data_IF_957176746130
#
_entry.id   IF_957176746130
#
_cell.length_a   1.000
_cell.length_b   1.000
_cell.length_c   1.000
_cell.angle_alpha   90.00
_cell.angle_beta   90.00
_cell.angle_gamma   90.00
#
_symmetry.space_group_name_H-M   'P 1'
#
loop_
_entity.id
_entity.type
_entity.pdbx_description
1 polymer ?
#
# COMPACT_ATOMS: atom_id res chain seq x y z
N UNK A 1 52.85 38.23 -60.95
CA UNK A 1 52.77 37.48 -61.61
C UNK A 1 52.40 36.48 -61.41
N UNK A 2 51.35 36.08 -61.95
CA UNK A 2 50.24 34.23 -61.97
C UNK A 2 49.40 35.11 -61.15
N UNK A 3 48.13 34.61 -61.63
CA UNK A 3 46.70 34.92 -61.35
C UNK A 3 46.26 33.78 -61.68
N UNK A 4 45.45 32.96 -60.40
CA UNK A 4 44.76 32.44 -60.50
C UNK A 4 43.42 32.18 -59.86
N UNK A 5 42.44 31.86 -59.68
CA UNK A 5 41.32 31.13 -60.39
C UNK A 5 40.40 31.64 -59.68
N UNK A 6 38.54 31.26 -60.91
CA UNK A 6 37.85 31.67 -60.78
C UNK A 6 37.15 31.01 -59.54
N UNK A 7 36.27 32.28 -59.30
CA UNK A 7 34.70 31.63 -58.69
C UNK A 7 33.75 32.86 -59.04
N UNK A 8 32.60 31.64 -59.79
CA UNK A 8 31.18 33.24 -60.55
C UNK A 8 30.45 33.22 -59.33
N UNK A 9 29.64 34.51 -58.95
CA UNK A 9 28.62 34.68 -58.12
C UNK A 9 27.70 34.46 -58.89
N UNK A 10 26.52 33.71 -58.04
CA UNK A 10 25.23 33.85 -58.63
C UNK A 10 24.27 33.59 -57.40
N UNK A 11 23.40 35.02 -57.58
CA UNK A 11 22.63 35.29 -56.40
C UNK A 11 21.10 34.00 -55.86
N UNK A 12 20.70 34.10 -55.03
CA UNK A 12 19.40 33.04 -54.99
C UNK A 12 19.08 33.62 -53.66
N UNK A 13 17.96 34.71 -53.65
CA UNK A 13 16.87 34.86 -52.72
C UNK A 13 16.53 33.85 -52.31
N UNK A 14 16.69 33.90 -51.03
CA UNK A 14 16.28 32.84 -49.59
C UNK A 14 14.88 32.98 -49.10
N UNK A 15 13.39 31.85 -49.70
CA UNK A 15 12.08 32.07 -49.35
C UNK A 15 12.15 31.67 -47.98
N UNK A 16 11.61 32.49 -47.31
CA UNK A 16 11.47 31.87 -45.90
C UNK A 16 9.91 31.88 -45.81
N UNK A 17 10.24 30.49 -45.75
CA UNK A 17 8.90 29.50 -45.22
C UNK A 17 8.24 29.30 -43.32
N UNK A 18 7.23 30.53 -43.50
CA UNK A 18 6.64 31.17 -41.96
C UNK A 18 5.72 30.28 -41.77
N UNK A 19 6.08 29.07 -40.98
CA UNK A 19 5.39 27.96 -40.78
C UNK A 19 4.56 28.41 -39.54
N UNK A 20 3.17 28.86 -39.81
CA UNK A 20 2.27 29.06 -38.95
C UNK A 20 1.72 28.13 -38.50
N UNK A 21 2.21 27.28 -36.98
CA UNK A 21 1.30 27.33 -36.19
C UNK A 21 0.23 27.57 -35.44
N UNK A 22 -0.96 26.95 -36.03
CA UNK A 22 -2.28 27.00 -35.91
C UNK A 22 -1.95 26.26 -34.11
N UNK A 23 -2.21 27.40 -33.22
CA UNK A 23 -1.98 26.40 -31.87
C UNK A 23 -3.70 26.07 -31.74
N UNK A 24 -3.62 24.96 -31.44
CA UNK A 24 -4.97 24.35 -29.94
C UNK A 24 -5.50 25.20 -29.50
N UNK A 25 -6.56 25.74 -28.86
CA UNK A 25 -6.44 26.32 -27.57
C UNK A 25 -6.79 25.31 -26.39
N UNK A 26 -5.73 25.53 -25.39
CA UNK A 26 -5.92 24.63 -24.59
C UNK A 26 -7.05 24.69 -24.07
N UNK A 27 -7.70 23.79 -24.00
CA UNK A 27 -9.12 23.80 -22.80
C UNK A 27 -8.35 23.61 -21.70
N UNK A 28 -8.36 24.85 -20.43
CA UNK A 28 -8.38 24.46 -19.23
C UNK A 28 -9.56 23.61 -19.13
N UNK A 29 -9.84 22.21 -19.41
CA UNK A 29 -10.67 21.40 -18.60
C UNK A 29 -10.17 21.18 -17.20
N UNK A 30 -11.40 22.30 -16.48
CA UNK A 30 -10.82 22.02 -15.05
C UNK A 30 -11.21 20.52 -14.42
N UNK A 31 -10.30 19.32 -14.09
CA UNK A 31 -10.30 18.36 -14.51
C UNK A 31 -10.77 18.33 -13.22
N UNK A 32 -12.22 17.81 -12.72
CA UNK A 32 -12.66 17.62 -11.67
C UNK A 32 -12.49 16.18 -11.06
N UNK A 33 -11.33 16.06 -10.47
CA UNK A 33 -10.94 14.74 -9.27
C UNK A 33 -12.41 14.41 -9.12
N UNK A 34 -12.74 13.21 -9.31
CA UNK A 34 -13.92 13.09 -8.40
C UNK A 34 -13.57 12.49 -6.89
N UNK A 35 -13.45 12.79 -6.40
CA UNK A 35 -13.22 12.71 -4.84
C UNK A 35 -13.49 10.96 -4.93
N UNK A 36 -12.94 10.53 -4.03
CA UNK A 36 -13.00 8.68 -3.79
C UNK A 36 -13.55 8.55 -2.84
N UNK A 37 -14.63 8.34 -2.69
CA UNK A 37 -15.57 7.93 -1.33
C UNK A 37 -15.18 6.52 -0.86
N UNK A 38 -15.31 6.19 0.02
CA UNK A 38 -15.12 4.81 0.48
C UNK A 38 -16.71 4.41 0.54
N UNK A 39 -16.80 2.95 -0.57
CA UNK A 39 -18.74 2.88 -0.48
C UNK A 39 -18.82 2.04 0.62
N UNK A 40 -19.79 1.60 1.17
CA UNK A 40 -20.05 0.64 2.02
C UNK A 40 -20.87 -0.47 1.39
N UNK A 41 -20.34 -1.66 1.52
CA UNK A 41 -20.45 -3.07 1.01
C UNK A 41 -21.52 -3.60 1.79
N UNK A 42 -22.71 -4.51 1.24
CA UNK A 42 -22.80 -5.13 1.71
C UNK A 42 -22.86 -6.82 1.42
N UNK A 43 -22.26 -7.56 1.71
CA UNK A 43 -21.94 -9.02 1.04
C UNK A 43 -23.59 -9.43 0.76
N UNK A 44 -23.09 -10.12 -0.07
CA UNK A 44 -24.27 -11.33 -0.89
C UNK A 44 -23.86 -12.37 -0.55
N UNK A 45 -23.01 -13.41 0.33
CA UNK A 45 -22.81 -14.48 0.67
C UNK A 45 -21.50 -15.38 -0.64
N UNK A 46 -21.73 -14.86 -1.64
CA UNK A 46 -20.55 -15.62 -2.68
C UNK A 46 -19.16 -14.94 -2.53
N UNK A 47 -19.08 -14.34 -1.78
CA UNK A 47 -17.83 -13.85 -1.94
C UNK A 47 -16.82 -15.14 -0.81
N UNK A 48 -15.43 -15.34 -1.02
CA UNK A 48 -14.96 -16.64 -0.57
C UNK A 48 -14.31 -16.35 0.88
N UNK A 49 -14.14 -15.12 1.14
CA UNK A 49 -13.69 -14.69 2.76
C UNK A 49 -15.00 -14.90 3.44
N UNK A 50 -16.22 -15.19 3.17
CA UNK A 50 -17.13 -15.54 3.80
C UNK A 50 -17.55 -17.12 4.50
N UNK A 51 -16.75 -17.66 3.46
CA UNK A 51 -16.85 -18.86 2.82
C UNK A 51 -15.97 -20.40 3.42
N UNK A 52 -14.77 -19.30 3.12
CA UNK A 52 -13.05 -20.52 3.84
C UNK A 52 -12.49 -20.16 5.19
N UNK A 53 -11.75 -20.83 5.45
CA UNK A 53 -11.31 -20.33 6.45
C UNK A 53 -9.88 -19.40 6.22
N UNK A 54 -9.23 -19.05 7.76
CA UNK A 54 -7.90 -18.62 7.61
C UNK A 54 -6.65 -19.24 7.19
N UNK A 55 -6.86 -20.22 7.10
CA UNK A 55 -5.79 -21.32 6.70
C UNK A 55 -5.60 -20.81 4.97
N UNK A 56 -6.40 -20.39 4.32
CA UNK A 56 -6.46 -19.80 2.84
C UNK A 56 -5.55 -18.85 3.01
N UNK A 57 -5.34 -17.84 3.39
CA UNK A 57 -4.79 -16.32 3.34
C UNK A 57 -3.44 -16.97 4.16
N UNK A 58 -2.74 -17.86 5.09
CA UNK A 58 -1.90 -18.24 5.77
C UNK A 58 -1.03 -19.49 5.23
N UNK A 59 -1.71 -19.90 3.77
CA UNK A 59 -0.82 -21.17 3.01
C UNK A 59 0.64 -20.29 3.03
N UNK A 60 1.10 -21.29 3.63
CA UNK A 60 3.07 -21.13 3.45
C UNK A 60 3.97 -21.21 1.81
N UNK A 61 2.72 -21.89 0.61
CA UNK A 61 3.27 -21.69 -0.44
C UNK A 61 3.06 -20.86 -1.65
N UNK A 62 1.83 -19.79 -1.00
CA UNK A 62 1.75 -19.23 -1.80
C UNK A 62 1.78 -17.07 -1.01
N UNK A 63 1.89 -16.70 -2.18
CA UNK A 63 2.32 -15.15 -2.17
C UNK A 63 1.71 -14.25 -3.08
N UNK A 64 0.47 -13.85 -1.65
CA UNK A 64 -0.78 -13.43 -1.97
C UNK A 64 -0.33 -11.93 -1.97
N UNK A 65 -1.33 -10.77 -2.96
CA UNK A 65 -1.73 -9.63 -2.51
C UNK A 65 -2.99 -9.06 -2.14
N UNK A 66 -2.70 -8.57 -1.15
CA UNK A 66 -3.77 -7.14 -0.56
C UNK A 66 -3.93 -6.02 -1.40
N UNK A 67 -5.18 -5.71 -1.32
CA UNK A 67 -4.82 -3.77 -1.88
C UNK A 67 -6.08 -3.47 -0.86
N UNK A 68 -5.16 -1.62 -0.36
CA UNK A 68 -5.62 -1.13 0.29
C UNK A 68 -6.47 -0.12 -0.81
N UNK A 69 -7.85 0.22 -0.90
CA UNK A 69 -7.74 1.67 -1.08
C UNK A 69 -8.49 2.70 -0.17
N UNK A 70 -8.30 3.99 0.13
CA UNK A 70 -8.69 5.18 0.57
C UNK A 70 -9.26 6.39 0.30
N UNK A 71 -8.98 7.30 0.99
CA UNK A 71 -8.78 8.70 0.06
C UNK A 71 -7.29 9.17 0.63
N UNK A 72 -7.25 10.03 -0.46
CA UNK A 72 -5.92 11.14 -0.93
C UNK A 72 -5.55 11.40 0.52
N UNK A 73 -6.71 12.21 0.97
CA UNK A 73 -6.92 13.13 2.17
C UNK A 73 -6.13 11.95 3.80
N UNK A 74 -6.93 10.73 3.77
CA UNK A 74 -7.12 9.81 4.83
C UNK A 74 -5.41 9.21 4.73
N UNK A 75 -4.99 8.56 3.68
CA UNK A 75 -3.47 8.49 3.69
C UNK A 75 -2.54 9.02 4.25
N UNK A 76 -2.44 10.88 3.87
CA UNK A 76 -1.84 12.14 3.75
C UNK A 76 -2.20 12.30 5.44
N UNK A 77 -3.11 11.80 6.13
CA UNK A 77 -3.51 11.63 7.50
C UNK A 77 -2.55 10.79 8.65
N UNK A 78 -2.39 9.67 8.30
CA UNK A 78 -1.82 8.55 8.89
C UNK A 78 -0.23 8.48 8.25
N UNK A 79 -0.04 9.14 7.32
CA UNK A 79 1.28 9.47 7.14
C UNK A 79 1.94 10.74 7.74
N UNK A 80 1.23 11.56 8.00
CA UNK A 80 1.68 12.93 8.95
C UNK A 80 2.15 12.30 10.39
N UNK A 81 1.47 11.74 10.61
CA UNK A 81 1.67 10.99 12.08
C UNK A 81 1.33 9.21 12.36
N UNK A 82 1.93 8.66 11.92
CA UNK A 82 2.09 7.32 11.55
C UNK A 82 2.11 6.81 13.03
N UNK A 83 2.47 7.55 14.24
CA UNK A 83 2.94 7.13 15.60
C UNK A 83 1.82 7.43 16.63
N UNK A 84 0.51 8.24 15.94
CA UNK A 84 -0.86 8.64 16.64
C UNK A 84 -1.62 6.93 17.09
N UNK A 85 -1.23 6.09 15.62
CA UNK A 85 -2.03 4.88 15.30
C UNK A 85 -3.48 5.29 15.59
N UNK A 86 -3.69 6.36 14.49
CA UNK A 86 -5.49 6.76 14.55
C UNK A 86 -5.88 6.08 13.37
N UNK A 87 -7.06 5.20 13.26
CA UNK A 87 -7.66 4.75 12.25
C UNK A 87 -8.40 5.59 11.10
N UNK A 88 -7.67 5.38 10.01
CA UNK A 88 -8.97 5.97 8.71
C UNK A 88 -9.80 4.58 8.16
N UNK A 89 -10.52 5.68 7.06
CA UNK A 89 -11.51 4.52 6.63
C UNK A 89 -10.90 4.18 5.24
N UNK A 90 -11.14 2.97 4.64
CA UNK A 90 -11.02 2.26 3.86
C UNK A 90 -11.23 0.98 3.11
N UNK A 91 -10.88 0.75 1.79
CA UNK A 91 -11.45 -0.59 1.63
C UNK A 91 -10.38 -1.66 1.01
N UNK A 92 -10.69 -2.90 1.91
CA UNK A 92 -9.55 -3.99 1.20
C UNK A 92 -10.18 -4.96 0.36
N UNK A 93 -8.90 -5.19 -1.06
CA UNK A 93 -10.10 -5.74 -2.35
C UNK A 93 -8.61 -6.90 -2.18
N UNK A 94 -9.31 -8.11 -2.24
CA UNK A 94 -8.37 -9.76 -1.95
C UNK A 94 -9.23 -10.47 -2.93
N UNK A 95 -8.46 -11.05 -4.16
CA UNK A 95 -8.44 -12.33 -4.95
C UNK A 95 -10.50 -12.17 -5.55
N UNK A 96 -10.72 -11.09 -6.25
CA UNK A 96 -11.67 -10.67 -6.86
C UNK A 96 -13.07 -10.03 -5.73
N UNK A 97 -12.79 -10.12 -4.53
CA UNK A 97 -13.64 -9.89 -3.20
C UNK A 97 -13.41 -8.34 -2.92
N UNK A 98 -14.71 -7.75 -2.35
CA UNK A 98 -14.07 -6.43 -1.59
C UNK A 98 -15.03 -6.62 -0.46
N UNK A 99 -13.79 -5.93 0.90
CA UNK A 99 -14.73 -5.50 1.58
C UNK A 99 -14.48 -4.64 2.33
N UNK A 100 -15.74 -3.70 2.87
CA UNK A 100 -15.49 -1.96 2.70
C UNK A 100 -16.95 -1.51 3.75
N UNK A 101 -17.24 -1.04 4.73
CA UNK A 101 -15.54 -0.09 4.72
C UNK A 101 -14.66 -0.84 5.85
N UNK A 102 -13.17 -1.10 5.78
CA UNK A 102 -12.23 -1.46 7.02
C UNK A 102 -11.43 -0.40 7.72
N UNK A 103 -11.06 -0.30 8.62
CA UNK A 103 -10.41 0.78 9.44
C UNK A 103 -8.77 0.24 9.10
N UNK A 104 -7.81 1.87 8.40
CA UNK A 104 -6.32 1.09 8.32
C UNK A 104 -5.93 2.02 9.20
N UNK A 105 -4.53 1.30 9.99
CA UNK A 105 -3.61 2.13 10.59
C UNK A 105 -2.51 1.70 10.12
N UNK A 106 -0.89 2.69 10.63
CA UNK A 106 -0.33 2.01 10.93
C UNK A 106 0.27 1.34 12.27
N UNK A 107 0.58 1.06 12.44
CA UNK A 107 1.17 0.47 13.83
C UNK A 107 2.95 -0.11 14.26
N UNK A 108 3.15 0.11 15.64
CA UNK A 108 4.31 -0.08 15.89
C UNK A 108 4.17 0.22 17.36
N UNK A 109 5.72 0.10 17.64
CA UNK A 109 6.00 0.56 18.91
C UNK A 109 8.15 1.56 18.45
N UNK A 110 8.20 2.10 19.27
CA UNK A 110 9.81 2.36 19.08
C UNK A 110 10.75 1.76 17.92
N UNK A 111 10.54 0.41 18.05
CA UNK A 111 11.24 -0.27 16.93
C UNK A 111 10.99 -0.30 15.40
N UNK A 112 9.32 0.14 15.10
CA UNK A 112 9.17 -0.19 13.98
C UNK A 112 9.21 1.23 13.53
N UNK A 113 9.71 2.26 14.33
CA UNK A 113 9.44 3.86 13.85
C UNK A 113 10.83 4.24 13.62
N UNK A 114 12.11 3.31 14.10
CA UNK A 114 13.47 3.06 13.97
C UNK A 114 13.56 3.91 12.56
N UNK A 115 14.30 5.02 12.26
CA UNK A 115 14.29 5.84 11.36
C UNK A 115 13.63 5.41 10.20
N UNK A 116 12.22 5.56 10.49
CA UNK A 116 10.80 5.64 9.83
C UNK A 116 9.91 6.82 9.71
N UNK A 117 10.45 7.74 10.86
CA UNK A 117 9.50 8.89 10.83
C UNK A 117 10.77 10.10 11.61
N UNK A 118 10.30 11.24 10.90
CA UNK A 118 11.29 12.73 10.95
C UNK A 118 11.34 13.10 12.11
N UNK A 119 10.50 12.64 13.67
CA UNK A 119 10.70 13.01 14.60
C UNK A 119 11.99 13.24 15.46
N UNK A 120 12.88 14.19 16.25
CA UNK A 120 14.28 14.00 16.32
C UNK A 120 14.66 12.49 17.77
N UNK A 121 13.41 12.45 18.56
CA UNK A 121 13.87 11.85 19.58
C UNK A 121 13.57 9.93 19.19
N UNK A 122 14.86 9.34 18.75
CA UNK A 122 13.75 8.05 18.33
C UNK A 122 13.65 7.11 19.25
N UNK A 123 13.90 7.47 20.93
CA UNK A 123 12.88 6.61 22.10
C UNK A 123 11.85 7.38 22.08
N UNK A 124 11.15 8.32 21.54
CA UNK A 124 9.74 8.97 21.91
C UNK A 124 9.36 9.42 20.28
N UNK A 125 9.08 8.31 19.62
CA UNK A 125 8.96 8.51 17.99
C UNK A 125 7.95 9.69 16.99
N UNK A 126 8.08 10.09 16.85
CA UNK A 126 6.68 11.09 16.31
C UNK A 126 7.08 11.83 14.78
N UNK A 127 6.46 12.74 14.37
CA UNK A 127 6.64 13.23 12.71
C UNK A 127 6.41 12.46 11.80
N UNK A 128 6.31 12.66 10.61
CA UNK A 128 5.53 11.85 9.43
C UNK A 128 6.73 10.76 9.24
N UNK A 129 5.86 10.07 8.51
CA UNK A 129 6.67 8.62 7.65
C UNK A 129 7.40 9.74 7.09
N UNK A 130 8.67 9.08 6.57
CA UNK A 130 9.74 8.50 5.44
C UNK A 130 10.22 7.42 5.22
N UNK A 131 9.90 6.20 5.52
CA UNK A 131 10.01 5.33 5.36
C UNK A 131 8.97 4.43 4.42
N UNK A 132 9.59 4.01 2.95
CA UNK A 132 8.79 3.30 1.96
C UNK A 132 7.33 2.87 2.43
N UNK A 133 7.88 1.65 3.74
CA UNK A 133 6.87 1.46 4.38
C UNK A 133 6.92 1.12 5.65
N UNK A 134 5.71 1.02 6.31
CA UNK A 134 5.31 0.79 7.85
C UNK A 134 4.38 -0.42 7.64
N UNK A 135 4.18 -0.65 9.26
CA UNK A 135 3.69 -2.33 9.29
C UNK A 135 2.36 -1.41 9.43
N UNK A 136 1.53 -2.35 9.03
CA UNK A 136 0.14 -1.85 8.86
C UNK A 136 -1.22 -2.68 9.46
N UNK A 137 -1.80 -2.30 10.00
CA UNK A 137 -3.57 -2.61 10.53
C UNK A 137 -4.16 -2.85 9.75
N UNK A 138 -4.97 -3.68 9.66
CA UNK A 138 -6.39 -3.21 9.06
C UNK A 138 -7.56 -3.74 10.10
N UNK A 139 -8.67 -2.99 10.51
CA UNK A 139 -9.60 -3.34 11.11
C UNK A 139 -10.67 -3.98 9.96
N UNK A 140 -10.45 -5.23 10.44
CA UNK A 140 -12.38 -5.56 9.58
C UNK A 140 -13.68 -5.35 10.30
N UNK A 141 -13.89 -5.51 11.74
CA UNK A 141 -14.85 -4.94 12.32
C UNK A 141 -14.82 -3.43 12.25
N UNK A 142 -14.89 -2.74 11.54
CA UNK A 142 -15.05 -1.69 11.50
C UNK A 142 -16.51 -0.90 11.46
N UNK A 143 -16.58 0.19 12.21
CA UNK A 143 -18.01 1.03 12.87
C UNK A 143 -18.95 -0.42 13.15
N UNK A 144 -20.28 -0.08 13.02
CA UNK A 144 -21.33 -1.25 12.95
C UNK A 144 -21.16 -2.38 12.25
N UNK A 145 -19.79 -2.92 11.71
CA UNK A 145 -19.80 -4.19 10.89
C UNK A 145 -19.38 -5.01 11.47
N UNK A 146 -19.92 -5.90 11.03
CA UNK A 146 -19.94 -7.97 12.07
C UNK A 146 -19.30 -8.57 11.22
N UNK A 147 -19.37 -8.91 9.92
CA UNK A 147 -18.84 -9.74 9.13
C UNK A 147 -16.80 -9.99 9.36
N UNK A 148 -16.56 -11.13 9.07
CA UNK A 148 -15.43 -11.44 9.24
C UNK A 148 -14.71 -11.32 8.49
N UNK A 149 -13.04 -11.56 7.90
CA UNK A 149 -12.37 -11.56 6.83
C UNK A 149 -12.06 -12.93 6.40
N UNK A 150 -12.07 -14.31 6.04
CA UNK A 150 -11.87 -15.58 6.63
C UNK A 150 -11.76 -15.82 7.91
N UNK A 151 -13.12 -15.41 8.63
CA UNK A 151 -12.77 -15.59 9.80
C UNK A 151 -12.01 -14.93 10.91
N UNK A 152 -11.63 -13.73 10.26
CA UNK A 152 -10.89 -12.63 11.06
C UNK A 152 -11.10 -11.47 11.31
N UNK A 153 -11.10 -10.85 12.72
CA UNK A 153 -11.78 -9.50 12.38
C UNK A 153 -10.11 -8.38 12.12
N UNK A 154 -9.08 -9.29 12.29
CA UNK A 154 -7.84 -8.11 11.79
C UNK A 154 -7.02 -8.78 10.78
N UNK A 155 -6.21 -7.71 10.22
CA UNK A 155 -5.33 -8.39 9.47
C UNK A 155 -3.96 -7.16 10.33
N UNK A 156 -2.86 -8.04 10.03
CA UNK A 156 -1.50 -7.36 10.43
C UNK A 156 -0.47 -7.52 9.66
N UNK A 157 0.15 -6.40 8.58
CA UNK A 157 1.58 -6.59 8.35
C UNK A 157 2.51 -5.94 8.30
N UNK A 158 3.40 -6.88 8.82
CA UNK A 158 4.25 -6.22 9.53
C UNK A 158 5.91 -5.99 8.53
N UNK A 159 6.20 -4.76 7.94
CA UNK A 159 7.36 -4.20 7.34
C UNK A 159 8.57 -4.99 7.39
N UNK A 160 8.79 -5.65 8.83
CA UNK A 160 10.15 -6.26 9.29
C UNK A 160 11.17 -5.38 8.55
N UNK A 161 10.97 -3.72 8.87
CA UNK A 161 12.33 -2.92 7.86
C UNK A 161 13.93 -2.88 8.87
N UNK A 162 13.67 -3.62 10.33
CA UNK A 162 15.08 -4.02 10.50
C UNK A 162 15.66 -5.46 10.27
N UNK A 163 14.84 -6.34 9.84
CA UNK A 163 15.03 -7.47 9.36
C UNK A 163 15.79 -7.92 7.53
N UNK A 164 16.85 -7.83 7.67
CA UNK A 164 17.40 -7.92 6.43
C UNK A 164 16.99 -8.65 5.09
N UNK A 165 16.66 -9.57 6.14
CA UNK A 165 16.41 -11.38 5.25
C UNK A 165 14.80 -11.26 5.44
N UNK A 166 14.26 -10.44 6.04
CA UNK A 166 12.20 -10.52 6.40
C UNK A 166 11.64 -11.90 6.48
N UNK A 167 12.74 -12.85 7.11
CA UNK A 167 12.38 -14.22 6.97
C UNK A 167 12.62 -14.27 8.73
N UNK A 168 13.03 -13.55 9.79
CA UNK A 168 13.06 -14.17 10.95
C UNK A 168 11.56 -14.20 11.84
N UNK A 169 10.63 -13.33 11.32
CA UNK A 169 8.78 -13.79 12.25
C UNK A 169 8.87 -14.95 11.35
N UNK A 170 8.79 -15.07 10.10
CA UNK A 170 8.04 -16.48 9.15
C UNK A 170 8.79 -17.56 9.98
N UNK A 171 10.33 -17.79 10.43
CA UNK A 171 10.69 -18.81 10.46
C UNK A 171 10.55 -19.09 11.90
N UNK A 172 10.97 -18.02 12.81
CA UNK A 172 10.42 -18.13 14.24
C UNK A 172 8.93 -19.09 14.48
N UNK A 173 8.22 -18.08 13.90
CA UNK A 173 6.59 -18.70 14.31
C UNK A 173 6.27 -20.46 13.35
N UNK A 174 7.09 -20.20 12.32
CA UNK A 174 7.40 -21.79 11.62
C UNK A 174 7.93 -23.35 12.47
N UNK A 175 8.69 -22.40 13.25
CA UNK A 175 9.98 -23.50 14.19
C UNK A 175 8.86 -23.32 15.46
N UNK A 176 8.65 -23.03 15.93
CA UNK A 176 7.70 -23.03 17.51
C UNK A 176 6.31 -23.96 16.84
N UNK A 177 5.55 -23.53 15.66
CA UNK A 177 4.69 -24.45 15.47
C UNK A 177 5.15 -26.02 14.79
N UNK A 178 6.39 -26.00 14.59
CA UNK A 178 6.96 -27.29 14.09
C UNK A 178 7.13 -27.95 15.45
N UNK A 179 7.43 -27.41 16.61
CA UNK A 179 7.67 -28.23 17.91
C UNK A 179 6.51 -27.71 18.60
N UNK A 180 4.99 -27.93 18.00
CA UNK A 180 3.67 -27.99 18.60
C UNK A 180 3.53 -26.72 19.98
N UNK A 181 4.35 -25.92 19.90
CA UNK A 181 3.73 -24.90 20.09
C UNK A 181 2.91 -24.10 20.16
N UNK A 182 1.54 -24.06 20.25
CA UNK A 182 0.22 -23.11 19.69
C UNK A 182 1.10 -21.85 19.28
N UNK A 183 0.95 -20.72 18.54
CA UNK A 183 2.08 -19.67 18.09
C UNK A 183 1.20 -19.27 16.64
N UNK A 184 0.98 -18.07 16.53
CA UNK A 184 1.12 -17.08 15.26
C UNK A 184 0.76 -18.13 14.14
N UNK A 185 0.27 -18.02 12.81
CA UNK A 185 0.98 -18.36 11.70
C UNK A 185 1.33 -17.30 10.95
N UNK A 186 2.61 -17.08 10.04
CA UNK A 186 3.23 -15.87 9.69
C UNK A 186 3.77 -16.18 7.90
N UNK A 187 3.35 -15.60 6.68
CA UNK A 187 3.57 -15.62 5.74
C UNK A 187 3.92 -14.56 5.21
N UNK A 188 4.35 -14.87 3.97
CA UNK A 188 4.88 -13.35 3.08
C UNK A 188 3.75 -12.88 2.45
N UNK A 189 3.31 -11.49 2.62
CA UNK A 189 2.05 -10.96 1.34
C UNK A 189 3.12 -9.50 0.92
N UNK A 190 2.02 -9.49 -0.53
CA UNK A 190 2.19 -8.47 -1.21
C UNK A 190 1.14 -6.51 -0.62
N UNK A 191 1.23 -6.06 0.03
CA UNK A 191 0.08 -4.90 -0.02
C UNK A 191 0.61 -3.71 -1.08
N UNK A 192 -0.74 -3.26 -1.99
CA UNK A 192 -0.52 -2.18 -2.85
C UNK A 192 -1.36 -1.26 -1.83
N UNK A 193 -1.26 -0.29 -1.54
CA UNK A 193 -1.88 0.75 -1.31
C UNK A 193 -2.01 2.08 -2.32
N UNK A 194 -3.73 2.19 -2.66
CA UNK A 194 -4.29 3.07 -3.77
C UNK A 194 -3.33 2.82 -5.31
N UNK A 195 -3.20 1.32 -5.60
CA UNK A 195 -2.72 0.97 -6.23
C UNK A 195 -1.01 1.32 -6.64
N UNK A 196 -0.82 1.83 -6.00
CA UNK A 196 0.87 1.45 -5.92
C UNK A 196 1.36 0.53 -4.73
N UNK A 197 2.45 -0.44 -5.42
CA UNK A 197 2.84 -1.36 -4.33
C UNK A 197 3.61 -0.99 -3.58
N UNK A 198 3.29 -0.71 -2.20
CA UNK A 198 4.08 -0.44 -0.71
C UNK A 198 4.94 -1.09 -0.64
N UNK A 199 4.83 -3.03 -0.31
CA UNK A 199 5.91 -3.41 -0.19
C UNK A 199 5.60 -4.88 0.06
N UNK A 200 6.41 -5.85 0.60
CA UNK A 200 6.35 -7.11 1.18
C UNK A 200 6.25 -6.92 2.07
N UNK A 201 5.49 -7.74 2.64
CA UNK A 201 5.39 -7.91 4.34
C UNK A 201 5.06 -9.05 4.72
N UNK A 202 5.45 -9.19 6.00
CA UNK A 202 5.37 -10.26 6.64
C UNK A 202 3.50 -10.12 7.14
N UNK A 203 2.49 -11.16 6.62
CA UNK A 203 1.36 -11.38 7.58
C UNK A 203 1.18 -12.33 8.43
N UNK A 204 1.03 -11.80 9.58
CA UNK A 204 0.88 -12.17 10.73
C UNK A 204 -0.26 -12.38 11.34
N UNK A 205 -0.69 -13.64 11.52
CA UNK A 205 -1.91 -13.91 12.53
C UNK A 205 -2.31 -13.04 13.75
N UNK A 206 -3.38 -11.99 14.26
CA UNK A 206 -3.37 -11.44 15.58
C UNK A 206 -3.82 -12.95 16.25
N UNK A 207 -3.24 -12.74 17.39
CA UNK A 207 -3.66 -12.97 18.97
C UNK A 207 -4.90 -12.50 18.82
N UNK A 208 -6.15 -13.08 19.37
CA UNK A 208 -6.90 -12.41 20.00
C UNK A 208 -8.48 -13.34 19.86
N UNK A 209 -9.50 -12.97 20.08
CA UNK A 209 -10.69 -14.00 20.21
C UNK A 209 -10.50 -14.59 19.34
N UNK A 210 -10.32 -14.79 18.01
CA UNK A 210 -10.62 -15.44 16.78
C UNK A 210 -9.09 -16.55 16.94
N UNK A 211 -8.21 -16.28 17.96
CA UNK A 211 -6.90 -17.00 17.36
C UNK A 211 -7.07 -18.41 18.44
N UNK A 212 -8.11 -17.99 19.68
CA UNK A 212 -8.40 -18.94 20.74
C UNK A 212 -9.94 -19.86 20.20
N UNK A 213 -10.65 -19.46 19.21
CA UNK A 213 -11.68 -20.35 18.65
C UNK A 213 -11.47 -21.54 17.44
N UNK A 214 -10.32 -21.52 17.44
CA UNK A 214 -10.04 -22.83 16.78
C UNK A 214 -9.93 -23.75 17.03
#
# INVERSE_FOLDING_TARGET
MIKSLKTLMLYGLGFLSLITFYGCPDKDGDNIKEEFIVPTIKPNGSEQYLNLSSDFIFDQNELRTFELKLTEKDLEKIDGDPTAEQYVEGMLIFEGDTISPVGIRYKGSVGAWVGCVDGPNPFEPSGKKICTKLSTKVKINWKDRDEKFYGLNKLQFHAQNLDKSHLRERLGYWLFKAMGVETSRSVHARLVINGEFSGLYALTEQIDGAFTDY
#
